data_IF_727222531760
#
_entry.id   IF_727222531760
#
_cell.length_a   1.000
_cell.length_b   1.000
_cell.length_c   1.000
_cell.angle_alpha   90.00
_cell.angle_beta   90.00
_cell.angle_gamma   90.00
#
_symmetry.space_group_name_H-M   'P 1'
#
loop_
_entity.id
_entity.type
_entity.pdbx_description
1 polymer ?
#
# COMPACT_ATOMS: atom_id res chain seq x y z
N UNK A 1 7.52 -7.63 24.68
CA UNK A 1 6.60 -7.38 23.55
C UNK A 1 7.48 -6.99 22.40
N UNK A 2 7.23 -6.70 21.16
CA UNK A 2 7.45 -5.56 20.15
C UNK A 2 7.32 -4.46 20.75
N UNK A 3 8.06 -3.20 21.03
CA UNK A 3 7.53 -1.85 21.03
C UNK A 3 7.04 -1.08 19.76
N UNK A 4 6.98 0.22 19.93
CA UNK A 4 6.66 1.14 18.71
C UNK A 4 7.80 1.99 18.55
N UNK A 5 8.20 2.75 17.62
CA UNK A 5 9.15 3.70 17.38
C UNK A 5 9.15 4.54 17.83
N UNK A 6 10.18 5.23 18.87
CA UNK A 6 9.84 6.73 19.56
C UNK A 6 9.45 7.70 18.67
N UNK A 7 8.51 8.63 18.66
CA UNK A 7 8.01 9.31 17.64
C UNK A 7 6.92 8.70 17.24
N UNK A 8 6.56 8.09 16.78
CA UNK A 8 5.36 7.25 16.48
C UNK A 8 4.14 7.12 17.16
N UNK A 9 2.78 7.74 17.13
CA UNK A 9 1.94 6.25 17.85
C UNK A 9 1.28 5.66 18.03
N UNK A 10 0.81 5.71 16.50
CA UNK A 10 -0.10 4.52 15.62
C UNK A 10 1.38 3.65 14.86
N UNK A 11 1.35 2.93 15.05
CA UNK A 11 1.83 1.47 13.85
C UNK A 11 0.48 1.57 12.53
N UNK A 12 0.98 1.11 11.32
CA UNK A 12 0.19 1.48 10.16
C UNK A 12 0.55 -0.03 9.01
N UNK A 13 -0.67 -0.21 8.74
CA UNK A 13 -0.75 -1.46 7.74
C UNK A 13 -0.27 -0.55 6.26
N UNK A 14 1.39 -1.38 5.62
CA UNK A 14 0.89 -1.16 4.58
C UNK A 14 1.05 -2.31 3.19
N UNK A 15 -0.09 -1.94 2.48
CA UNK A 15 -0.01 -2.94 1.47
C UNK A 15 -0.15 -2.36 -0.15
N UNK A 16 0.47 -3.28 -1.00
CA UNK A 16 0.85 -3.06 -1.98
C UNK A 16 -0.28 -3.41 -3.24
N UNK A 17 -0.46 -2.52 -4.14
CA UNK A 17 -2.12 -2.36 -4.93
C UNK A 17 -1.21 -2.38 -6.56
N UNK A 18 -1.48 -3.30 -7.28
CA UNK A 18 -0.81 -3.52 -8.69
C UNK A 18 -1.53 -2.32 -9.60
N UNK A 19 -0.35 -1.90 -10.11
CA UNK A 19 -0.84 -0.76 -11.16
C UNK A 19 -0.52 -0.66 -12.50
N UNK A 20 -1.15 0.30 -13.10
CA UNK A 20 -0.76 -0.40 -14.62
C UNK A 20 0.58 0.19 -15.40
N UNK A 21 1.41 0.68 -14.56
CA UNK A 21 3.11 1.10 -15.16
C UNK A 21 3.73 -0.46 -14.72
N UNK A 22 2.99 -1.17 -14.48
CA UNK A 22 3.31 -2.99 -13.99
C UNK A 22 4.26 -2.82 -12.67
N UNK A 23 4.01 -1.84 -11.58
CA UNK A 23 4.89 -1.91 -10.37
C UNK A 23 3.44 -2.14 -9.42
N UNK A 24 3.86 -1.06 -8.15
CA UNK A 24 2.29 -1.20 -6.87
C UNK A 24 2.69 0.13 -6.67
N UNK A 25 1.15 0.55 -6.72
CA UNK A 25 1.31 1.72 -5.40
C UNK A 25 1.00 1.34 -3.78
N UNK A 26 1.27 1.97 -2.99
CA UNK A 26 1.69 1.05 -1.76
C UNK A 26 -0.01 2.39 -0.69
N UNK A 27 -0.60 0.93 -0.60
CA UNK A 27 -1.66 2.07 0.44
C UNK A 27 -1.68 1.89 1.50
N UNK A 28 -1.18 3.14 2.40
CA UNK A 28 -1.06 3.01 4.20
C UNK A 28 -1.91 3.56 5.38
N UNK A 29 -2.74 3.92 5.83
CA UNK A 29 -3.02 2.53 6.30
C UNK A 29 -3.88 1.74 5.89
N UNK A 30 -3.87 0.69 5.76
CA UNK A 30 -4.97 -0.29 5.51
C UNK A 30 -5.54 -1.00 6.22
N UNK A 31 -5.88 -0.62 7.14
CA UNK A 31 -6.41 -1.08 8.37
C UNK A 31 -6.42 -1.28 9.68
N UNK A 32 -4.96 -0.51 10.45
CA UNK A 32 -4.71 -0.72 12.01
C UNK A 32 -5.06 0.16 12.45
N UNK A 33 -5.50 1.62 11.98
CA UNK A 33 -6.16 2.70 12.54
C UNK A 33 -7.40 3.42 12.39
N UNK A 34 -8.51 3.37 12.74
CA UNK A 34 -10.01 3.77 12.15
C UNK A 34 -10.16 4.85 12.03
N UNK A 35 -9.59 6.02 13.08
CA UNK A 35 -9.48 7.45 13.84
C UNK A 35 -8.41 7.73 14.10
N UNK A 36 -7.75 7.67 12.67
CA UNK A 36 -6.17 8.57 13.00
C UNK A 36 -6.48 10.22 13.76
N UNK A 37 -5.51 10.95 13.68
CA UNK A 37 -5.36 12.20 13.96
C UNK A 37 -4.48 12.68 12.77
N UNK A 38 -4.30 13.93 12.26
CA UNK A 38 -3.90 14.39 10.99
C UNK A 38 -2.28 13.96 11.40
N UNK A 39 -1.52 14.18 12.90
CA UNK A 39 -0.39 13.72 13.03
C UNK A 39 -0.10 12.37 12.46
N UNK A 40 -1.01 11.43 12.72
CA UNK A 40 -0.82 10.51 12.70
C UNK A 40 -0.49 9.73 11.25
N UNK A 41 -1.24 10.12 10.30
CA UNK A 41 -1.30 10.67 8.68
C UNK A 41 0.03 10.94 8.16
N UNK A 42 0.39 12.01 8.72
CA UNK A 42 2.01 12.21 8.25
C UNK A 42 2.94 11.37 8.96
N UNK A 43 3.04 10.69 9.94
CA UNK A 43 3.64 9.65 10.28
C UNK A 43 3.59 8.15 9.33
N UNK A 44 2.21 8.45 8.84
CA UNK A 44 2.13 7.36 8.12
C UNK A 44 2.68 7.00 7.02
N UNK A 45 2.62 8.74 6.14
CA UNK A 45 3.50 9.49 5.37
C UNK A 45 4.82 8.56 4.76
N UNK A 46 5.37 9.63 6.37
CA UNK A 46 6.94 9.05 6.44
C UNK A 46 6.70 7.74 6.52
N UNK A 47 6.06 6.72 7.21
CA UNK A 47 6.55 5.49 7.11
C UNK A 47 6.19 4.64 5.57
N UNK A 48 5.26 5.30 4.64
CA UNK A 48 5.33 4.66 3.33
C UNK A 48 6.30 5.15 2.63
N UNK A 49 6.95 6.49 2.78
CA UNK A 49 8.13 6.77 2.10
C UNK A 49 9.09 5.35 2.16
N UNK A 50 9.43 5.57 3.25
CA UNK A 50 10.63 4.95 3.66
C UNK A 50 10.89 3.52 3.53
N UNK A 51 9.23 3.00 3.44
CA UNK A 51 8.99 1.43 2.99
C UNK A 51 9.50 1.57 1.85
N UNK A 52 8.75 2.51 0.67
CA UNK A 52 8.85 2.10 -0.68
C UNK A 52 10.05 2.64 -1.19
N UNK A 53 10.68 3.45 -0.49
CA UNK A 53 12.32 4.27 -1.18
C UNK A 53 13.72 2.55 -0.47
N UNK A 54 13.04 2.48 0.54
CA UNK A 54 14.36 1.24 1.33
C UNK A 54 13.98 0.11 0.58
N UNK A 55 12.65 -0.76 0.97
CA UNK A 55 12.38 -1.93 1.32
C UNK A 55 11.85 -2.29 -0.27
N UNK A 56 11.18 -1.04 -1.20
CA UNK A 56 10.56 -1.35 -2.88
C UNK A 56 11.12 -0.83 -3.46
N UNK A 57 12.58 -0.09 -3.07
CA UNK A 57 13.70 0.46 -3.95
C UNK A 57 13.42 1.26 -5.29
N UNK A 58 12.39 1.97 -4.76
CA UNK A 58 11.69 3.35 -5.18
C UNK A 58 12.75 4.50 -5.29
N UNK A 59 13.14 5.21 -6.32
CA UNK A 59 14.25 6.08 -5.73
C UNK A 59 13.80 7.53 -5.33
N UNK A 60 12.70 8.00 -5.78
CA UNK A 60 11.81 8.83 -5.08
C UNK A 60 10.40 8.73 -4.79
N UNK A 61 9.80 8.11 -4.12
CA UNK A 61 8.57 7.87 -3.89
C UNK A 61 7.86 9.28 -3.73
N UNK A 62 6.58 8.98 -4.87
CA UNK A 62 5.83 10.17 -4.87
C UNK A 62 4.31 10.13 -3.82
N UNK A 63 4.38 10.76 -2.44
CA UNK A 63 3.07 10.55 -1.88
C UNK A 63 2.03 11.24 -1.80
N UNK A 64 0.75 10.63 -2.17
CA UNK A 64 -0.16 11.31 -2.31
C UNK A 64 -1.09 10.74 -1.22
N UNK A 65 -2.16 12.00 -0.89
CA UNK A 65 -2.99 11.95 0.55
C UNK A 65 -4.22 11.20 0.12
N UNK A 66 -4.96 10.30 -0.38
CA UNK A 66 -5.78 10.06 -0.68
C UNK A 66 -7.68 10.73 -0.28
N UNK A 67 -7.89 11.73 -0.77
CA UNK A 67 -9.24 12.09 -1.43
C UNK A 67 -10.28 11.87 -1.65
N UNK A 68 -11.05 13.12 -1.76
CA UNK A 68 -12.38 12.90 -2.70
C UNK A 68 -12.31 13.69 -4.04
N UNK A 69 -11.15 14.53 -3.96
CA UNK A 69 -10.84 15.44 -5.49
C UNK A 69 -9.26 16.20 -5.14
N UNK A 70 -8.84 16.77 -6.22
CA UNK A 70 -7.41 16.87 -6.32
C UNK A 70 -7.25 18.28 -5.59
N UNK A 71 -7.81 18.88 -5.39
CA UNK A 71 -7.35 20.34 -4.61
C UNK A 71 -7.59 20.18 -3.05
N UNK A 72 -6.80 21.68 -2.64
CA UNK A 72 -6.03 21.11 -1.23
C UNK A 72 -7.05 21.39 -0.07
N UNK A 73 -8.83 22.06 -0.61
CA UNK A 73 -9.75 22.54 -0.07
C UNK A 73 -10.66 21.17 0.37
N UNK A 74 -10.45 19.51 -0.56
CA UNK A 74 -11.55 19.21 -0.47
C UNK A 74 -11.14 17.95 1.14
N UNK A 75 -12.55 17.17 1.16
CA UNK A 75 -12.20 16.08 2.14
C UNK A 75 -12.96 16.36 3.14
N UNK A 76 -12.91 16.01 4.59
CA UNK A 76 -13.29 15.95 5.58
C UNK A 76 -11.96 16.93 6.58
N UNK A 77 -12.44 17.69 7.66
CA UNK A 77 -11.70 18.44 8.08
C UNK A 77 -10.28 17.75 8.75
N UNK A 78 -10.28 16.13 8.98
CA UNK A 78 -9.11 15.26 9.13
C UNK A 78 -7.72 15.58 7.69
N UNK A 79 -8.75 15.38 6.48
CA UNK A 79 -8.09 15.50 5.36
C UNK A 79 -7.73 16.82 4.97
N UNK A 80 -8.31 18.22 5.30
CA UNK A 80 -7.26 19.43 5.20
C UNK A 80 -6.53 19.36 5.88
N UNK A 81 -6.70 19.34 7.35
CA UNK A 81 -5.64 19.38 8.49
C UNK A 81 -4.36 18.33 7.91
N UNK A 82 -4.32 17.42 7.68
CA UNK A 82 -3.91 16.15 7.04
C UNK A 82 -2.88 17.23 5.82
N UNK A 83 -3.57 17.82 4.87
CA UNK A 83 -3.08 18.33 3.68
C UNK A 83 -1.67 19.56 4.09
N UNK A 84 -2.41 20.29 4.72
CA UNK A 84 -1.95 21.21 5.60
C UNK A 84 -0.30 20.32 5.93
N UNK A 85 0.04 19.61 6.86
CA UNK A 85 0.86 18.97 7.83
C UNK A 85 1.79 18.53 6.31
N UNK A 86 1.40 17.44 5.69
CA UNK A 86 2.02 17.48 4.51
C UNK A 86 2.67 18.23 3.16
N UNK A 87 1.79 19.20 3.22
CA UNK A 87 2.59 20.51 2.43
C UNK A 87 4.01 21.24 3.15
N UNK A 88 3.73 21.44 4.67
CA UNK A 88 4.76 22.13 4.95
C UNK A 88 6.10 21.13 5.45
N UNK A 89 6.14 19.73 5.31
CA UNK A 89 7.20 18.86 5.80
C UNK A 89 8.21 19.03 4.39
N UNK A 90 9.45 18.62 5.22
CA UNK A 90 10.47 18.49 4.48
C UNK A 90 11.07 17.11 3.65
N UNK A 91 10.35 16.22 4.42
CA UNK A 91 11.20 14.52 4.77
C UNK A 91 11.03 14.03 3.78
N UNK A 92 9.96 13.94 2.34
CA UNK A 92 10.01 13.47 1.59
C UNK A 92 9.04 14.36 0.51
N UNK A 93 8.96 14.05 -1.18
CA UNK A 93 8.19 14.63 -2.09
C UNK A 93 6.59 14.42 -1.46
N UNK A 94 5.93 15.50 -1.36
CA UNK A 94 4.50 14.92 -1.23
C UNK A 94 3.50 16.12 -2.61
N UNK A 95 2.98 15.10 -3.22
CA UNK A 95 2.53 14.75 -4.33
C UNK A 95 1.15 15.89 -4.56
N UNK A 96 0.59 15.73 -3.14
CA UNK A 96 -0.84 16.33 -3.39
C UNK A 96 -1.74 15.23 -2.92
N UNK A 97 -3.24 15.90 -3.44
CA UNK A 97 -4.67 14.67 -3.12
C UNK A 97 -4.46 13.89 -4.36
N UNK A 98 -4.76 12.49 -3.99
CA UNK A 98 -4.58 11.35 -4.70
C UNK A 98 -6.34 10.42 -4.84
N UNK A 99 -7.23 10.51 -5.19
CA UNK A 99 -8.06 10.03 -5.53
C UNK A 99 -8.12 8.76 -5.92
N UNK A 100 -9.57 7.86 -5.51
CA UNK A 100 -9.40 6.20 -5.37
C UNK A 100 -9.25 5.73 -6.79
N UNK A 101 -9.13 6.69 -7.85
CA UNK A 101 -9.43 5.72 -9.20
C UNK A 101 -7.68 6.27 -9.99
N UNK A 102 -6.61 6.88 -8.90
CA UNK A 102 -5.41 7.62 -9.12
C UNK A 102 -4.38 6.06 -8.98
N UNK A 103 -4.90 5.53 -7.68
CA UNK A 103 -4.33 4.19 -6.73
C UNK A 103 -3.77 3.41 -7.86
N UNK A 104 -4.64 3.17 -9.08
CA UNK A 104 -4.19 1.59 -10.08
C UNK A 104 -3.30 2.68 -11.18
N UNK A 105 -3.46 4.32 -11.04
CA UNK A 105 -2.23 4.27 -12.20
C UNK A 105 -1.26 4.28 -11.87
N UNK A 106 -0.32 4.21 -11.00
CA UNK A 106 0.70 4.30 -10.30
C UNK A 106 1.40 5.65 -10.41
N UNK A 107 0.49 6.68 -10.69
CA UNK A 107 0.95 8.33 -10.73
C UNK A 107 1.71 8.29 -9.31
N UNK A 108 0.80 8.04 -7.91
CA UNK A 108 1.78 7.83 -6.94
C UNK A 108 2.28 6.56 -6.76
N UNK A 109 3.10 6.56 -6.26
CA UNK A 109 4.15 5.51 -5.09
C UNK A 109 3.84 4.84 -3.88
N UNK A 110 2.96 5.88 -3.31
CA UNK A 110 2.50 5.53 -1.92
C UNK A 110 1.34 6.78 -1.81
N UNK A 111 0.10 5.67 -1.30
CA UNK A 111 -1.06 6.70 -1.15
C UNK A 111 -1.65 6.81 0.27
N UNK A 112 -1.60 7.66 0.85
CA UNK A 112 -1.84 7.40 3.03
C UNK A 112 -3.16 7.77 2.87
N UNK A 113 -3.80 6.70 3.84
CA UNK A 113 -5.00 7.08 4.01
C UNK A 113 -5.51 6.58 5.49
N UNK A 114 -6.33 7.10 6.60
CA UNK A 114 -7.20 6.35 7.34
C UNK A 114 -7.19 4.86 7.44
N UNK A 115 -6.68 4.66 8.64
CA UNK A 115 -7.50 2.66 8.34
C UNK A 115 -8.96 2.05 8.20
N UNK A 116 -9.81 3.19 8.23
CA UNK A 116 -11.22 2.49 8.06
C UNK A 116 -11.34 3.01 6.32
N UNK A 117 -10.95 4.04 5.89
CA UNK A 117 -11.22 4.11 4.20
C UNK A 117 -10.15 3.42 3.44
N UNK A 118 -8.84 3.10 3.67
CA UNK A 118 -7.76 1.97 3.11
C UNK A 118 -8.39 0.73 3.23
N UNK A 119 -8.77 0.10 4.59
CA UNK A 119 -9.42 -1.04 4.30
C UNK A 119 -10.42 -1.33 3.16
N UNK A 120 -11.46 -0.32 3.27
CA UNK A 120 -12.56 -0.54 2.47
C UNK A 120 -12.09 -0.28 0.58
N UNK A 121 -11.42 0.31 0.39
CA UNK A 121 -10.40 0.43 -0.52
C UNK A 121 -9.95 -1.04 -0.78
N UNK A 122 -9.25 -1.32 -0.23
CA UNK A 122 -8.13 -2.67 -0.34
C UNK A 122 -9.42 -3.74 -0.31
N UNK A 123 -10.62 -3.97 0.24
CA UNK A 123 -11.62 -4.59 0.24
C UNK A 123 -12.59 -5.13 -1.05
N UNK A 124 -12.55 -3.54 -1.50
CA UNK A 124 -13.52 -3.01 -2.52
C UNK A 124 -12.57 -3.93 -3.80
N UNK A 125 -11.06 -3.11 -3.66
CA UNK A 125 -10.63 -3.50 -4.75
C UNK A 125 -10.35 -4.55 -4.73
N UNK A 126 -9.78 -5.88 -3.48
CA UNK A 126 -9.94 -7.44 -4.05
C UNK A 126 -10.86 -8.06 -4.48
N UNK A 127 -12.43 -7.36 -4.50
CA UNK A 127 -13.39 -7.88 -4.44
C UNK A 127 -13.44 -7.56 -5.82
N UNK A 128 -13.36 -6.32 -6.33
CA UNK A 128 -13.63 -6.12 -7.80
C UNK A 128 -12.28 -6.76 -8.90
N UNK A 129 -11.56 -7.13 -8.40
CA UNK A 129 -10.43 -8.03 -8.99
C UNK A 129 -11.05 -9.34 -8.83
N UNK A 130 -11.78 -9.72 -7.95
CA UNK A 130 -12.30 -11.14 -8.07
C UNK A 130 -13.08 -11.13 -9.05
N UNK A 131 -13.96 -10.26 -9.19
CA UNK A 131 -15.08 -10.10 -10.12
C UNK A 131 -14.70 -10.24 -11.44
N UNK A 132 -13.57 -9.40 -11.98
CA UNK A 132 -13.40 -9.23 -13.26
C UNK A 132 -12.69 -10.73 -13.63
N UNK A 133 -11.79 -11.24 -12.91
CA UNK A 133 -11.30 -12.70 -13.04
C UNK A 133 -12.78 -13.81 -13.24
N UNK A 134 -13.72 -13.52 -12.86
CA UNK A 134 -15.03 -14.72 -12.70
C UNK A 134 -15.32 -13.99 -14.23
N UNK A 135 -15.19 -12.99 -14.69
CA UNK A 135 -16.17 -12.68 -15.90
C UNK A 135 -15.97 -12.74 -16.84
N UNK A 136 -14.36 -13.06 -16.84
CA UNK A 136 -12.88 -13.37 -17.98
C UNK A 136 -13.29 -15.39 -18.27
N UNK A 137 -13.00 -15.48 -16.74
CA UNK A 137 -13.83 -16.96 -16.72
C UNK A 137 -15.27 -17.56 -17.77
N UNK A 138 -16.50 -17.05 -17.12
CA UNK A 138 -17.37 -17.07 -17.63
C UNK A 138 -17.42 -17.13 -19.24
N UNK A 139 -16.94 -15.77 -19.42
CA UNK A 139 -16.93 -15.08 -20.80
C UNK A 139 -16.40 -16.37 -22.16
N UNK A 140 -14.98 -16.87 -21.45
CA UNK A 140 -14.27 -18.30 -22.30
C UNK A 140 -15.22 -19.25 -22.00
N UNK A 141 -15.42 -19.70 -20.87
CA UNK A 141 -16.43 -21.34 -20.97
C UNK A 141 -17.89 -21.21 -21.62
N UNK A 142 -18.51 -20.15 -21.56
CA UNK A 142 -20.04 -20.13 -22.07
C UNK A 142 -19.68 -19.54 -23.23
N UNK A 143 -18.60 -19.04 -23.89
CA UNK A 143 -18.84 -18.51 -25.30
C UNK A 143 -18.52 -19.05 -26.25
N UNK A 144 -18.57 -20.74 -26.51
CA UNK A 144 -18.57 -21.99 -26.97
C UNK A 144 -16.84 -21.74 -27.37
N UNK A 145 -17.15 -22.91 -28.59
CA UNK A 145 -15.95 -23.78 -29.14
C UNK A 145 -14.24 -22.90 -29.34
N UNK A 146 -15.12 -21.97 -29.80
CA UNK A 146 -13.81 -21.13 -30.28
C UNK A 146 -13.32 -19.71 -28.77
N UNK A 147 -13.98 -19.87 -27.88
CA UNK A 147 -14.07 -19.23 -27.00
C UNK A 147 -12.88 -19.88 -26.00
N UNK A 148 -13.19 -21.06 -26.03
CA UNK A 148 -12.26 -22.01 -25.19
C UNK A 148 -11.20 -22.42 -25.51
N UNK A 149 -10.94 -22.36 -26.93
CA UNK A 149 -9.98 -22.57 -28.00
C UNK A 149 -8.84 -21.20 -27.60
N UNK A 150 -9.48 -20.02 -27.95
CA UNK A 150 -8.63 -18.70 -28.08
C UNK A 150 -8.18 -19.12 -26.20
N UNK A 151 -9.11 -19.20 -24.96
CA UNK A 151 -8.97 -19.07 -24.00
C UNK A 151 -7.54 -19.80 -23.48
N UNK A 152 -7.45 -21.34 -24.04
CA UNK A 152 -6.13 -22.44 -23.91
C UNK A 152 -5.33 -21.49 -24.32
N UNK A 153 -5.29 -21.08 -25.74
CA UNK A 153 -4.08 -20.17 -25.86
C UNK A 153 -3.65 -19.03 -25.13
N UNK A 154 -5.19 -18.18 -24.43
CA UNK A 154 -4.08 -17.52 -24.08
C UNK A 154 -4.07 -17.78 -22.51
N UNK A 155 -4.34 -18.56 -22.03
CA UNK A 155 -3.87 -19.11 -20.29
C UNK A 155 -2.54 -18.73 -19.94
N UNK A 156 -1.30 -19.24 -20.54
CA UNK A 156 -0.13 -18.91 -20.23
C UNK A 156 -0.08 -17.23 -19.67
N UNK A 157 -0.23 -16.34 -20.59
CA UNK A 157 -0.18 -15.67 -20.90
C UNK A 157 -0.86 -14.71 -19.33
N UNK A 158 -2.25 -14.98 -19.87
CA UNK A 158 -2.94 -14.63 -18.53
C UNK A 158 -2.30 -14.62 -17.15
N UNK A 159 -1.56 -15.74 -17.20
CA UNK A 159 -1.28 -16.63 -15.62
C UNK A 159 0.00 -15.37 -15.60
N UNK A 160 1.09 -15.25 -16.42
CA UNK A 160 2.16 -14.78 -16.20
C UNK A 160 2.09 -12.95 -16.16
N UNK A 161 1.00 -12.57 -16.48
CA UNK A 161 0.98 -10.98 -16.52
C UNK A 161 -0.66 -10.70 -15.80
N UNK A 162 -1.08 -11.14 -15.72
CA UNK A 162 -2.47 -10.92 -15.02
C UNK A 162 -2.59 -11.84 -13.93
N UNK A 163 -2.89 -12.85 -13.54
CA UNK A 163 -3.27 -13.56 -12.30
C UNK A 163 -1.84 -13.33 -11.27
N UNK A 164 -0.58 -13.36 -11.60
CA UNK A 164 -0.12 -13.82 -10.50
C UNK A 164 0.15 -11.93 -10.00
N UNK A 165 -0.22 -11.19 -10.23
CA UNK A 165 -0.37 -9.14 -9.97
C UNK A 165 -1.52 -9.25 -8.60
N UNK A 166 -2.60 -10.23 -8.80
CA UNK A 166 -3.86 -9.89 -8.39
C UNK A 166 -3.47 -11.28 -7.04
N UNK A 167 -2.48 -12.19 -7.23
CA UNK A 167 -2.11 -12.89 -6.64
C UNK A 167 -1.75 -12.56 -4.38
N UNK A 168 -2.53 -12.60 -3.95
CA UNK A 168 -1.79 -11.94 -2.70
C UNK A 168 -0.55 -13.01 -1.94
N UNK A 169 -0.55 -14.49 -2.23
CA UNK A 169 0.13 -15.50 -1.46
C UNK A 169 2.20 -14.68 -2.72
N UNK A 170 1.64 -13.99 -3.97
CA UNK A 170 3.47 -13.65 -4.09
C UNK A 170 4.04 -12.61 -3.09
N UNK A 171 3.22 -12.03 -2.72
CA UNK A 171 3.31 -10.67 -2.03
C UNK A 171 4.10 -11.33 -0.30
N UNK A 172 2.66 -12.73 0.00
CA UNK A 172 3.06 -12.77 1.24
C UNK A 172 1.93 -12.21 2.36
N UNK A 173 2.51 -10.95 2.71
CA UNK A 173 1.21 -10.29 3.53
C UNK A 173 1.90 -8.76 3.39
N UNK A 174 1.48 -8.04 4.58
CA UNK A 174 1.20 -7.14 4.83
C UNK A 174 2.19 -6.88 6.20
N UNK A 175 3.21 -5.74 5.80
CA UNK A 175 4.01 -5.22 7.10
C UNK A 175 3.25 -4.50 7.62
N UNK A 176 3.20 -4.57 9.18
CA UNK A 176 3.45 -3.33 10.34
C UNK A 176 4.38 -2.59 10.59
N UNK A 177 4.47 -1.29 10.26
CA UNK A 177 5.06 -0.26 10.12
C UNK A 177 4.85 0.93 11.14
N UNK A 178 5.95 1.10 11.79
CA UNK A 178 6.06 2.08 13.10
C UNK A 178 6.02 1.25 14.58
N UNK A 179 6.11 -0.31 14.40
CA UNK A 179 6.94 -0.90 15.26
C UNK A 179 8.49 -0.94 15.36
N UNK A 180 8.94 -0.94 16.71
CA UNK A 180 10.92 -1.67 16.82
C UNK A 180 11.03 -2.78 16.31
N UNK A 181 10.68 -2.78 15.66
CA UNK A 181 11.20 -4.54 14.94
C UNK A 181 10.20 -4.67 13.40
N UNK A 182 10.15 -6.20 12.96
CA UNK A 182 9.36 -6.59 12.21
C UNK A 182 7.94 -7.30 12.53
N UNK A 183 7.62 -7.29 11.33
CA UNK A 183 5.99 -7.67 11.96
C UNK A 183 5.15 -7.83 10.25
N UNK A 184 4.96 -9.02 9.79
CA UNK A 184 4.35 -9.24 8.63
C UNK A 184 2.51 -9.87 9.11
N UNK A 185 1.44 -9.18 8.70
CA UNK A 185 0.41 -9.37 8.67
C UNK A 185 0.14 -10.46 7.63
N UNK A 186 -0.47 -11.84 7.68
CA UNK A 186 -0.77 -12.90 6.73
C UNK A 186 -2.21 -12.98 6.94
N UNK A 187 -2.69 -13.23 5.59
CA UNK A 187 -4.33 -13.61 5.48
C UNK A 187 -4.44 -15.20 6.55
N UNK A 188 -5.42 -15.26 7.27
CA UNK A 188 -5.80 -16.30 7.53
C UNK A 188 -5.61 -17.84 6.60
N UNK A 189 -6.04 -17.65 5.43
CA UNK A 189 -6.16 -18.30 4.53
C UNK A 189 -4.56 -18.69 3.92
N UNK A 190 -3.50 -18.20 4.61
CA UNK A 190 -2.30 -18.53 3.88
C UNK A 190 -1.97 -19.81 4.13
N UNK A 191 -1.47 -20.02 3.02
CA UNK A 191 -0.71 -21.59 2.68
C UNK A 191 0.66 -21.42 2.61
N UNK A 192 1.77 -22.35 2.19
CA UNK A 192 3.07 -22.15 2.46
C UNK A 192 3.66 -21.59 1.62
N UNK A 193 3.21 -21.16 -0.12
CA UNK A 193 3.97 -19.87 -0.54
C UNK A 193 3.78 -18.74 0.02
N UNK A 194 2.50 -18.39 0.62
CA UNK A 194 2.41 -17.00 1.13
C UNK A 194 2.68 -17.07 2.55
N UNK A 195 3.37 -18.38 3.20
CA UNK A 195 4.25 -17.99 4.34
C UNK A 195 6.07 -17.77 4.08
N UNK A 196 6.04 -18.63 2.99
CA UNK A 196 7.60 -18.49 2.36
C UNK A 196 7.82 -16.76 1.97
N UNK A 197 6.91 -16.57 1.66
CA UNK A 197 7.38 -14.82 0.53
C UNK A 197 6.96 -13.95 1.82
N UNK A 198 5.96 -14.32 2.95
CA UNK A 198 5.79 -13.37 4.25
C UNK A 198 7.49 -13.43 4.89
N UNK A 199 8.00 -14.91 5.19
CA UNK A 199 9.58 -14.48 5.29
C UNK A 199 10.47 -14.00 5.17
N UNK A 200 10.54 -14.07 3.62
CA UNK A 200 11.33 -13.36 2.44
C UNK A 200 11.05 -11.59 3.02
N UNK A 201 9.43 -11.28 2.85
CA UNK A 201 9.51 -9.91 2.92
C UNK A 201 9.89 -9.23 4.33
N UNK A 202 9.84 -10.36 5.38
CA UNK A 202 10.21 -10.25 6.97
C UNK A 202 11.74 -9.68 6.60
N UNK A 203 12.71 -10.53 6.36
CA UNK A 203 13.79 -10.65 5.81
C UNK A 203 14.37 -9.11 5.19
N UNK A 204 13.43 -8.81 4.68
CA UNK A 204 14.11 -7.70 3.77
C UNK A 204 13.86 -6.72 4.49
N UNK A 205 12.39 -6.18 5.43
CA UNK A 205 11.81 -5.27 5.89
C UNK A 205 13.30 -4.83 7.21
N UNK A 206 13.63 -6.24 7.29
CA UNK A 206 14.64 -6.25 8.75
C UNK A 206 15.96 -5.61 8.35
N UNK A 207 16.30 -5.95 7.36
CA UNK A 207 17.62 -5.66 6.53
C UNK A 207 17.94 -4.03 6.03
N UNK A 208 16.57 -3.61 5.69
CA UNK A 208 16.80 -1.91 5.52
C UNK A 208 16.28 -1.33 6.58
N UNK A 209 16.57 -1.57 8.05
CA UNK A 209 16.69 -1.26 9.30
C UNK A 209 15.60 -0.13 9.49
N UNK A 210 14.60 -0.26 8.77
CA UNK A 210 13.19 0.68 8.99
C UNK A 210 12.77 1.88 10.04
N UNK A 211 12.89 1.05 11.49
CA UNK A 211 12.86 1.53 12.53
C UNK A 211 13.98 2.73 12.83
N UNK A 212 15.42 2.54 12.53
CA UNK A 212 16.54 3.33 12.58
C UNK A 212 16.39 4.72 11.94
N UNK A 213 15.86 4.42 10.47
CA UNK A 213 16.04 5.38 10.00
C UNK A 213 14.64 6.39 9.93
N UNK A 214 13.60 6.01 10.17
CA UNK A 214 12.38 6.76 10.79
C UNK A 214 12.95 7.25 12.01
N UNK A 215 13.87 6.84 13.08
CA UNK A 215 13.94 7.39 14.24
C UNK A 215 14.54 8.45 13.71
N UNK A 216 15.86 8.59 13.23
CA UNK A 216 16.15 9.44 12.32
C UNK A 216 16.09 10.73 11.96
N UNK A 217 14.99 10.53 11.27
CA UNK A 217 14.43 11.83 10.48
C UNK A 217 13.80 12.11 11.15
N UNK A 218 12.57 11.93 12.73
CA UNK A 218 11.97 12.45 13.62
C UNK A 218 12.81 13.09 14.50
N UNK A 219 14.40 12.37 14.19
CA UNK A 219 14.94 13.27 15.59
C UNK A 219 15.58 14.51 15.17
N UNK A 220 16.03 14.56 13.72
CA UNK A 220 16.08 15.59 12.83
C UNK A 220 15.34 16.75 12.91
N UNK A 221 13.88 16.28 12.90
CA UNK A 221 13.00 17.31 12.63
C UNK A 221 12.64 17.94 14.43
N UNK A 222 12.76 17.13 15.76
CA UNK A 222 12.90 18.20 16.58
C UNK A 222 13.72 18.91 17.21
N UNK A 223 14.88 18.66 16.29
CA UNK A 223 16.50 19.42 16.54
C UNK A 223 16.57 20.67 15.79
N UNK A 224 15.74 20.88 14.76
CA UNK A 224 14.92 21.95 13.90
C UNK A 224 13.59 22.92 14.50
N UNK A 225 13.31 22.76 15.53
CA UNK A 225 12.59 23.58 15.93
C UNK A 225 12.77 23.93 17.59
#
# INVERSE_FOLDING_TARGET
>A
GIGRIKGIERPAIVTPIPNEKGGHTFLIDAGASANPKPENLLQNALLGYNYAKYVRHIKEPRVGLLNIGSESTKGSALMTETYELLSKQTWFPFAGNAEGRDIPTGEFDVVVSDGFTGNVVLKFGEGVGKLFITLLKDSIYKGGVLAKLGGLLLKPALKKYMMKKFDYAEEGGAPLLGIDGTLIISHGSSRAKAIRNAIRLANQVAEEEIPTLVKNTLNVAIESE
#
